data_IF_778074098692
#
_entry.id   IF_778074098692
#
_cell.length_a   1.000
_cell.length_b   1.000
_cell.length_c   1.000
_cell.angle_alpha   90.00
_cell.angle_beta   90.00
_cell.angle_gamma   90.00
#
_symmetry.space_group_name_H-M   'P 1'
#
loop_
_entity.id
_entity.type
_entity.pdbx_description
1 polymer ?
#
# COMPACT_ATOMS: atom_id res chain seq x y z
N UNK A 1 16.42 -5.08 -2.64
CA UNK A 1 15.56 -5.74 -2.48
C UNK A 1 15.05 -5.94 -3.81
N UNK A 2 15.49 -6.89 -4.67
CA UNK A 2 14.64 -7.15 -6.15
C UNK A 2 13.98 -8.69 -6.23
N UNK A 3 12.70 -8.72 -6.16
CA UNK A 3 12.12 -9.78 -6.24
C UNK A 3 11.41 -10.29 -7.84
N UNK A 4 11.47 -11.65 -7.53
CA UNK A 4 11.46 -12.43 -9.14
C UNK A 4 9.98 -12.39 -9.00
N UNK A 5 9.78 -12.66 -10.41
CA UNK A 5 8.11 -12.92 -10.54
C UNK A 5 7.65 -13.51 -9.98
N UNK A 6 6.18 -13.39 -9.01
CA UNK A 6 5.87 -14.89 -8.54
C UNK A 6 6.67 -14.96 -6.92
N UNK A 7 7.73 -14.35 -6.92
CA UNK A 7 8.57 -14.76 -5.70
C UNK A 7 7.45 -14.65 -4.56
N UNK A 8 7.83 -15.23 -2.94
CA UNK A 8 7.63 -14.95 -1.52
C UNK A 8 8.60 -15.04 -0.94
N UNK A 9 8.12 -13.41 -0.61
CA UNK A 9 9.12 -13.41 0.88
C UNK A 9 8.39 -13.14 2.21
N UNK A 10 9.41 -13.95 2.63
CA UNK A 10 8.34 -14.25 3.99
C UNK A 10 9.30 -13.17 5.28
N UNK A 11 8.97 -12.96 6.43
CA UNK A 11 9.49 -12.42 7.38
C UNK A 11 10.66 -11.77 7.39
N UNK A 12 10.70 -10.92 6.29
CA UNK A 12 11.57 -9.78 6.23
C UNK A 12 11.21 -8.66 6.64
N UNK A 13 12.37 -8.07 7.43
CA UNK A 13 11.99 -6.84 7.82
C UNK A 13 12.92 -5.72 7.13
N UNK A 14 12.28 -4.29 6.79
CA UNK A 14 12.61 -3.35 6.28
C UNK A 14 12.15 -2.59 6.80
N UNK A 15 12.03 -2.22 8.13
CA UNK A 15 12.06 -1.30 8.79
C UNK A 15 12.87 -0.22 8.61
N UNK A 16 12.48 1.32 8.62
CA UNK A 16 13.42 2.46 8.56
C UNK A 16 14.61 2.50 6.99
N UNK A 17 13.89 1.38 6.53
CA UNK A 17 14.50 1.22 5.06
C UNK A 17 14.34 2.56 3.84
N UNK A 18 15.61 2.79 3.01
CA UNK A 18 14.92 3.49 1.63
C UNK A 18 15.02 2.83 0.80
N UNK A 19 13.99 2.07 0.09
CA UNK A 19 13.63 1.55 -0.80
C UNK A 19 13.04 2.38 -2.05
N UNK A 20 14.00 1.90 -2.83
CA UNK A 20 13.99 3.04 -4.90
C UNK A 20 13.56 1.91 -5.47
N UNK A 21 12.84 2.33 -6.91
CA UNK A 21 12.54 1.64 -7.81
C UNK A 21 12.41 -0.01 -7.79
N UNK A 22 12.21 -0.19 -6.69
CA UNK A 22 11.94 -1.47 -6.59
C UNK A 22 10.71 -2.01 -7.86
N UNK A 23 10.28 -3.14 -8.34
CA UNK A 23 9.64 -4.10 -9.24
C UNK A 23 9.59 -5.18 -8.62
N UNK A 24 7.85 -5.52 -8.65
CA UNK A 24 7.61 -6.85 -8.27
C UNK A 24 6.47 -7.18 -8.56
N UNK A 25 6.56 -8.49 -9.56
CA UNK A 25 4.73 -8.81 -10.56
C UNK A 25 4.65 -9.74 -9.50
N UNK A 26 3.30 -9.95 -9.32
CA UNK A 26 2.78 -11.29 -8.55
C UNK A 26 3.36 -12.02 -7.65
N UNK A 27 3.72 -10.85 -6.71
CA UNK A 27 4.97 -11.57 -5.28
C UNK A 27 3.95 -11.51 -4.14
N UNK A 28 4.50 -12.77 -3.13
CA UNK A 28 3.77 -12.33 -2.00
C UNK A 28 4.68 -11.55 -1.00
N UNK A 29 4.26 -10.99 -0.38
CA UNK A 29 4.88 -10.24 0.88
C UNK A 29 4.50 -10.77 2.34
N UNK A 30 4.51 -12.13 2.96
CA UNK A 30 4.34 -12.55 4.03
C UNK A 30 4.37 -12.29 5.50
N UNK A 31 4.20 -11.68 6.40
CA UNK A 31 4.97 -11.20 7.55
C UNK A 31 6.32 -10.07 7.45
N UNK A 32 5.85 -9.85 6.56
CA UNK A 32 7.30 -8.49 5.91
C UNK A 32 6.69 -7.17 7.02
N UNK A 33 8.14 -6.42 7.70
CA UNK A 33 7.78 -5.20 8.51
C UNK A 33 8.38 -3.87 7.33
N UNK A 34 7.32 -3.25 7.07
CA UNK A 34 8.03 -1.96 6.72
C UNK A 34 7.94 -0.75 7.61
N UNK A 35 7.85 -0.73 8.54
CA UNK A 35 7.69 0.16 9.72
C UNK A 35 8.65 1.24 9.05
N UNK A 36 8.36 2.38 9.45
CA UNK A 36 9.11 3.51 9.00
C UNK A 36 9.45 3.52 7.78
N UNK A 37 9.57 2.98 6.97
CA UNK A 37 10.21 2.55 5.76
C UNK A 37 9.84 3.67 4.66
N UNK A 38 10.37 4.25 3.83
CA UNK A 38 10.05 4.90 2.34
C UNK A 38 10.20 4.10 1.68
N UNK A 39 9.15 4.10 0.71
CA UNK A 39 8.59 3.59 -0.41
C UNK A 39 8.87 4.83 -2.06
N UNK A 40 9.88 5.03 -2.79
CA UNK A 40 9.55 6.08 -3.90
C UNK A 40 10.00 5.02 -5.08
N UNK A 41 9.45 5.50 -5.99
CA UNK A 41 9.26 5.36 -7.50
C UNK A 41 8.99 3.69 -7.56
N UNK A 42 8.19 2.70 -6.50
CA UNK A 42 8.30 1.75 -6.63
C UNK A 42 7.04 1.03 -7.62
N UNK A 43 6.97 0.33 -7.99
CA UNK A 43 6.17 -0.42 -9.19
C UNK A 43 5.72 -2.11 -8.33
N UNK A 44 4.33 -2.31 -7.95
CA UNK A 44 4.09 -3.54 -7.72
C UNK A 44 2.58 -3.92 -7.87
N UNK A 45 2.80 -5.01 -9.05
CA UNK A 45 1.49 -5.19 -9.94
C UNK A 45 0.83 -6.61 -9.16
N UNK A 46 0.07 -6.97 -9.31
CA UNK A 46 -0.80 -8.34 -9.06
C UNK A 46 0.19 -9.06 -7.59
N UNK A 47 0.13 -8.01 -6.32
CA UNK A 47 1.15 -8.79 -6.17
C UNK A 47 -0.26 -8.54 -4.23
N UNK A 48 0.56 -9.36 -3.07
CA UNK A 48 -0.40 -9.87 -1.69
C UNK A 48 0.58 -8.75 -0.58
N UNK A 49 0.32 -8.45 0.28
CA UNK A 49 0.73 -8.00 1.04
C UNK A 49 -0.02 -8.53 2.30
N UNK A 50 0.64 -9.57 3.07
CA UNK A 50 -0.38 -10.62 4.15
C UNK A 50 0.08 -10.12 5.37
N UNK A 51 -0.65 -10.33 6.55
CA UNK A 51 0.12 -9.87 7.77
C UNK A 51 1.48 -8.86 7.54
N UNK A 52 1.37 -7.84 6.93
CA UNK A 52 2.66 -7.00 7.04
C UNK A 52 2.03 -5.73 8.15
N UNK A 53 3.21 -4.89 8.15
CA UNK A 53 3.55 -4.18 8.83
C UNK A 53 3.96 -2.68 8.42
N UNK A 54 2.30 -1.62 7.96
CA UNK A 54 3.02 -0.17 7.44
C UNK A 54 2.99 0.49 8.84
N UNK A 55 3.09 0.60 9.67
CA UNK A 55 3.10 1.61 10.36
C UNK A 55 4.01 2.96 10.32
N UNK A 56 3.97 3.89 10.03
CA UNK A 56 4.65 5.10 9.41
C UNK A 56 5.12 5.11 8.33
N UNK A 57 4.63 4.28 7.50
CA UNK A 57 5.75 4.18 6.26
C UNK A 57 5.54 5.13 5.69
N UNK A 58 5.99 5.46 4.58
CA UNK A 58 5.70 6.02 3.56
C UNK A 58 5.70 6.09 2.18
N UNK A 59 4.36 5.84 1.15
CA UNK A 59 4.84 5.89 -0.46
C UNK A 59 4.70 7.15 -1.16
N UNK A 60 5.27 7.35 -2.08
CA UNK A 60 5.49 8.06 -2.76
C UNK A 60 5.75 7.47 -4.01
N UNK A 61 5.26 8.44 -5.27
CA UNK A 61 5.22 8.12 -6.55
C UNK A 61 5.03 6.70 -6.67
N UNK A 62 4.43 5.46 -5.79
CA UNK A 62 4.67 4.64 -6.54
C UNK A 62 3.12 3.88 -6.71
N UNK A 63 3.54 2.85 -7.52
CA UNK A 63 2.34 2.32 -8.19
C UNK A 63 2.07 0.76 -7.87
N UNK A 64 1.11 0.53 -6.94
CA UNK A 64 0.23 -0.68 -6.92
C UNK A 64 -0.96 -1.05 -7.08
N UNK A 65 -0.85 -1.68 -8.77
CA UNK A 65 -2.15 -1.73 -9.32
C UNK A 65 -2.22 -3.40 -8.78
N UNK A 66 -3.71 -3.24 -8.69
CA UNK A 66 -4.73 -5.00 -8.23
C UNK A 66 -3.64 -5.42 -7.54
N UNK A 67 -3.43 -4.74 -6.53
CA UNK A 67 -2.72 -5.37 -5.15
C UNK A 67 -3.61 -5.48 -4.32
N UNK A 68 -3.43 -7.03 -2.94
CA UNK A 68 -4.13 -6.87 -2.06
C UNK A 68 -3.31 -6.56 -0.96
N UNK A 69 -3.98 -6.30 0.35
CA UNK A 69 -3.30 -5.91 1.72
C UNK A 69 -4.51 -6.84 2.76
N UNK A 70 -3.79 -7.87 3.22
CA UNK A 70 -4.67 -8.72 3.33
C UNK A 70 -4.28 -8.96 5.51
N UNK A 71 -4.91 -8.68 6.38
CA UNK A 71 -4.88 -8.62 7.76
C UNK A 71 -3.47 -7.97 7.97
N UNK A 72 -3.02 -6.50 7.53
CA UNK A 72 -1.94 -5.94 7.50
C UNK A 72 -2.39 -4.40 8.15
N UNK A 73 -1.27 -4.33 9.46
CA UNK A 73 -1.63 -3.27 10.03
C UNK A 73 -0.91 -2.07 9.48
N UNK A 74 -1.74 -1.08 9.28
CA UNK A 74 -1.27 0.55 9.00
C UNK A 74 -1.97 1.58 9.66
N UNK A 75 -1.11 2.07 10.88
CA UNK A 75 -1.34 3.30 11.07
C UNK A 75 -0.10 4.60 10.83
N UNK A 76 -0.67 5.44 11.07
CA UNK A 76 -0.11 6.96 10.62
C UNK A 76 0.62 6.36 9.04
N UNK A 77 0.38 5.91 8.16
CA UNK A 77 0.96 6.25 6.66
C UNK A 77 0.54 7.02 5.79
N UNK A 78 1.33 7.07 5.01
CA UNK A 78 1.48 8.13 4.24
C UNK A 78 1.46 7.83 2.62
N UNK A 79 0.17 7.52 1.75
CA UNK A 79 0.42 7.45 0.24
C UNK A 79 0.13 8.85 -0.23
N UNK A 80 1.23 9.31 -1.28
CA UNK A 80 1.51 10.41 -1.57
C UNK A 80 1.67 9.77 -2.88
N UNK A 81 0.86 11.12 -3.95
CA UNK A 81 0.80 10.55 -5.31
C UNK A 81 0.79 8.92 -5.84
N UNK A 82 0.17 8.21 -5.29
CA UNK A 82 0.42 6.64 -5.68
C UNK A 82 -0.77 6.23 -6.40
N UNK A 83 -0.50 5.63 -7.53
CA UNK A 83 -1.52 5.09 -8.62
C UNK A 83 -1.81 3.65 -7.76
N UNK A 84 -3.19 3.58 -6.72
CA UNK A 84 -3.56 2.27 -6.56
C UNK A 84 -4.75 1.53 -7.30
N UNK A 85 -4.54 1.82 -8.32
CA UNK A 85 -5.71 1.34 -9.14
C UNK A 85 -6.22 -0.01 -9.04
N UNK A 86 -7.32 -0.39 -8.67
CA UNK A 86 -8.13 -2.08 -8.53
C UNK A 86 -7.96 -2.88 -7.06
N UNK A 87 -6.42 -2.08 -6.39
CA UNK A 87 -6.20 -2.39 -5.36
C UNK A 87 -7.70 -2.12 -3.85
N UNK A 88 -6.96 -3.20 -2.97
CA UNK A 88 -7.83 -3.57 -2.09
C UNK A 88 -7.21 -3.66 -0.37
N UNK A 89 -7.99 -3.33 0.36
CA UNK A 89 -7.88 -3.66 2.02
C UNK A 89 -8.67 -4.52 2.69
N UNK A 90 -7.99 -5.64 2.75
CA UNK A 90 -9.08 -6.62 3.49
C UNK A 90 -8.75 -7.04 5.17
N UNK A 91 -9.50 -6.78 5.84
CA UNK A 91 -9.33 -7.04 7.41
C UNK A 91 -8.16 -6.60 7.58
N UNK A 92 -7.50 -5.80 7.46
CA UNK A 92 -6.72 -5.06 7.95
C UNK A 92 -6.98 -3.69 9.23
N UNK A 93 -6.35 -3.44 10.07
CA UNK A 93 -6.58 -2.65 10.91
C UNK A 93 -5.84 -1.21 10.45
N UNK A 94 -6.06 -0.06 10.39
CA UNK A 94 -6.24 1.43 9.83
C UNK A 94 -6.63 2.22 10.33
N UNK A 95 -5.73 3.01 10.59
CA UNK A 95 -5.88 4.30 11.81
C UNK A 95 -4.91 5.40 11.22
N UNK A 96 -5.63 6.18 11.10
CA UNK A 96 -4.40 7.80 10.85
C UNK A 96 -3.67 8.04 9.60
N UNK A 97 -4.56 7.13 8.56
CA UNK A 97 -4.28 6.80 7.05
C UNK A 97 -4.43 8.28 6.28
N UNK A 98 -3.27 8.57 5.54
CA UNK A 98 -3.24 9.73 5.04
C UNK A 98 -2.90 9.34 3.51
N UNK A 99 -4.17 10.00 2.83
CA UNK A 99 -3.67 9.75 1.06
C UNK A 99 -3.91 11.21 0.52
N UNK A 100 -2.80 11.62 -0.23
CA UNK A 100 -2.68 13.19 -0.79
C UNK A 100 -2.38 12.86 -2.28
N UNK A 101 -3.32 13.26 -2.91
CA UNK A 101 -3.02 13.20 -4.54
C UNK A 101 -2.93 11.63 -5.11
N UNK A 102 -2.84 11.54 -5.97
CA UNK A 102 -3.13 9.67 -6.92
C UNK A 102 -4.24 9.37 -7.65
N UNK A 103 -3.90 8.04 -7.95
CA UNK A 103 -5.11 7.67 -8.50
C UNK A 103 -5.55 6.66 -7.57
N UNK A 104 -6.40 6.53 -6.96
CA UNK A 104 -7.26 5.65 -6.56
C UNK A 104 -8.87 4.95 -6.97
N UNK A 105 -8.82 4.72 -8.31
CA UNK A 105 -9.85 4.25 -9.02
C UNK A 105 -10.16 2.52 -8.82
N UNK A 106 -11.40 2.44 -8.39
CA UNK A 106 -11.72 1.11 -8.31
C UNK A 106 -10.98 0.25 -7.19
N UNK A 107 -10.74 1.60 -6.35
CA UNK A 107 -9.84 0.51 -4.97
C UNK A 107 -10.83 0.32 -4.01
N UNK A 108 -10.36 -1.11 -2.81
CA UNK A 108 -11.70 -1.35 -2.25
C UNK A 108 -10.82 -0.77 -1.33
N UNK A 109 -11.63 0.33 -0.21
CA UNK A 109 -11.43 1.79 0.95
C UNK A 109 -12.67 1.01 1.68
N UNK A 110 -13.48 0.17 1.90
CA UNK A 110 -14.69 -0.10 2.81
C UNK A 110 -13.94 -0.26 4.36
N UNK A 111 -14.44 0.39 4.78
CA UNK A 111 -14.77 0.64 6.35
C UNK A 111 -13.15 1.67 6.78
N UNK A 112 -12.65 1.96 6.03
CA UNK A 112 -11.14 2.63 6.47
C UNK A 112 -11.37 4.34 7.11
N UNK A 113 -10.68 4.61 8.08
CA UNK A 113 -10.72 6.06 8.89
C UNK A 113 -10.38 6.65 7.63
N UNK A 114 -10.82 7.64 6.52
CA UNK A 114 -10.05 8.54 5.89
C UNK A 114 -10.00 9.80 6.68
N UNK A 115 -10.21 10.39 7.49
CA UNK A 115 -10.70 11.27 8.07
C UNK A 115 -8.98 12.01 8.11
N UNK A 116 -8.22 11.47 8.16
CA UNK A 116 -6.54 12.56 8.06
C UNK A 116 -6.42 12.53 6.33
N UNK A 117 -6.70 12.28 5.61
CA UNK A 117 -6.74 12.73 4.36
C UNK A 117 -6.88 13.57 3.95
N UNK A 118 -6.49 14.22 2.87
CA UNK A 118 -6.80 15.15 1.87
C UNK A 118 -7.16 14.87 0.60
N UNK A 119 -8.23 14.49 0.33
CA UNK A 119 -8.65 13.93 -1.08
C UNK A 119 -8.63 15.10 -2.30
N UNK A 120 -8.74 16.27 -1.72
CA UNK A 120 -8.55 17.11 -2.99
C UNK A 120 -7.53 16.34 -4.16
N UNK A 121 -8.06 16.69 -5.54
CA UNK A 121 -7.44 15.93 -6.97
C UNK A 121 -7.01 14.67 -6.78
N UNK A 122 -7.80 13.77 -5.68
CA UNK A 122 -7.83 11.93 -6.07
C UNK A 122 -8.33 11.51 -6.65
N UNK A 123 -8.18 10.94 -7.59
CA UNK A 123 -9.29 9.88 -8.57
C UNK A 123 -9.71 8.40 -7.57
N UNK A 124 -11.15 8.69 -7.66
CA UNK A 124 -11.85 7.72 -6.47
C UNK A 124 -13.07 7.08 -7.73
N UNK A 125 -13.02 7.25 -9.11
CA UNK A 125 -13.76 6.93 -9.73
C UNK A 125 -14.31 5.28 -9.43
N UNK A 126 -15.11 5.18 -9.08
CA UNK A 126 -15.39 3.56 -8.88
C UNK A 126 -15.23 2.56 -7.52
N UNK A 127 -14.39 3.48 -6.77
CA UNK A 127 -14.06 3.01 -5.32
C UNK A 127 -14.98 3.19 -4.37
N UNK A 128 -14.69 1.42 -3.80
CA UNK A 128 -15.80 1.55 -2.61
C UNK A 128 -15.18 2.24 -1.51
N UNK A 129 -15.96 3.13 -0.93
CA UNK A 129 -15.80 4.08 -0.14
C UNK A 129 -17.47 3.89 1.54
N UNK A 130 -18.21 2.35 0.81
CA UNK A 130 -18.85 2.07 1.95
C UNK A 130 -18.22 1.66 3.22
N UNK A 131 -19.30 1.89 4.09
CA UNK A 131 -19.22 2.16 5.83
C UNK A 131 -18.06 3.21 6.74
#
# INVERSE_FOLDING_TARGET
MEPRVGETLQNRDFSGEDLQKIQAEQCRFVSCVFEDALLEHCRFSNCVFRFCEFSGAMLRQCELVSCTFEHCRIFAADFVDCKMLGSAFRDCTVTALRIAGGNWAYTGLQQLDLSHSDLSGVRLDGADLSG
#
